data_IF_783089027778
#
_entry.id   IF_783089027778
#
_cell.length_a   1.000
_cell.length_b   1.000
_cell.length_c   1.000
_cell.angle_alpha   90.00
_cell.angle_beta   90.00
_cell.angle_gamma   90.00
#
_symmetry.space_group_name_H-M   'P 1'
#
loop_
_entity.id
_entity.type
_entity.pdbx_description
1 polymer ?
#
# COMPACT_ATOMS: atom_id res chain seq x y z
N UNK A 1 -30.54 -5.35 53.95
CA UNK A 1 -29.10 -5.46 54.08
C UNK A 1 -29.41 -6.93 53.19
N UNK A 2 -29.47 -7.37 51.81
CA UNK A 2 -29.15 -8.29 51.04
C UNK A 2 -28.98 -7.76 49.54
N UNK A 3 -27.92 -7.34 49.06
CA UNK A 3 -27.73 -6.80 47.77
C UNK A 3 -27.30 -7.95 47.08
N UNK A 4 -28.25 -9.13 46.12
CA UNK A 4 -27.85 -9.96 45.23
C UNK A 4 -26.57 -9.62 44.85
N UNK A 5 -25.62 -10.58 44.95
CA UNK A 5 -24.23 -10.25 43.86
C UNK A 5 -24.12 -11.77 42.70
N UNK A 6 -25.43 -11.92 42.87
CA UNK A 6 -25.84 -12.81 41.43
C UNK A 6 -25.89 -12.34 40.00
N UNK A 7 -25.89 -11.05 39.96
CA UNK A 7 -26.52 -10.74 38.55
C UNK A 7 -25.43 -9.71 38.30
N UNK A 8 -24.30 -9.87 38.04
CA UNK A 8 -23.11 -9.05 37.44
C UNK A 8 -22.57 -10.22 36.42
N UNK A 9 -22.59 -11.30 36.26
CA UNK A 9 -21.93 -12.10 35.00
C UNK A 9 -23.07 -12.15 33.71
N UNK A 10 -23.42 -11.36 33.29
CA UNK A 10 -24.29 -11.30 32.16
C UNK A 10 -23.54 -10.19 30.96
N UNK A 11 -23.03 -10.74 30.07
CA UNK A 11 -22.35 -10.44 28.61
C UNK A 11 -20.86 -9.60 28.68
N UNK A 12 -20.14 -10.37 29.01
CA UNK A 12 -18.94 -10.57 27.56
C UNK A 12 -19.27 -11.21 26.39
N UNK A 13 -19.84 -10.70 25.89
CA UNK A 13 -20.37 -11.19 24.26
C UNK A 13 -18.28 -10.97 23.59
N UNK A 14 -17.57 -12.05 23.49
CA UNK A 14 -16.64 -12.20 22.67
C UNK A 14 -17.25 -12.11 21.58
N UNK A 15 -17.30 -11.28 20.80
CA UNK A 15 -17.67 -11.42 19.43
C UNK A 15 -16.08 -11.61 18.67
N UNK A 16 -15.88 -12.64 18.01
CA UNK A 16 -15.11 -13.22 17.24
C UNK A 16 -15.15 -12.38 15.83
N UNK A 17 -14.69 -11.58 16.00
CA UNK A 17 -14.28 -10.68 14.66
C UNK A 17 -13.89 -12.01 13.55
N UNK A 18 -14.06 -12.62 12.97
CA UNK A 18 -13.49 -13.82 12.06
C UNK A 18 -12.79 -12.20 10.71
N UNK A 19 -11.85 -12.21 10.98
CA UNK A 19 -11.19 -11.55 9.56
C UNK A 19 -11.16 -12.37 8.63
N UNK A 20 -11.56 -11.78 7.13
CA UNK A 20 -11.63 -12.32 6.06
C UNK A 20 -10.72 -13.24 5.51
N UNK A 21 -10.68 -14.37 5.37
CA UNK A 21 -9.10 -15.27 4.36
C UNK A 21 -9.19 -14.57 3.40
N UNK A 22 -8.07 -14.34 2.96
CA UNK A 22 -7.98 -13.54 1.72
C UNK A 22 -6.86 -15.07 1.34
N UNK A 23 -6.56 -15.15 0.00
CA UNK A 23 -6.04 -15.83 -1.02
C UNK A 23 -4.51 -15.07 -0.91
N UNK A 24 -3.96 -15.88 -0.16
CA UNK A 24 -2.45 -15.07 -0.19
C UNK A 24 -1.71 -15.74 -1.52
N UNK A 25 -1.59 -16.29 -1.91
CA UNK A 25 -1.25 -17.01 -3.36
C UNK A 25 -1.68 -16.04 -4.52
N UNK A 26 -2.07 -14.94 -4.01
CA UNK A 26 -2.61 -13.93 -4.97
C UNK A 26 -1.81 -12.42 -4.63
N UNK A 27 -1.10 -12.39 -3.81
CA UNK A 27 -1.00 -11.16 -2.92
C UNK A 27 0.67 -11.09 -3.90
N UNK A 28 0.20 -9.50 -4.43
CA UNK A 28 1.45 -9.24 -5.66
C UNK A 28 2.94 -8.35 -5.32
N UNK A 29 1.61 -7.54 -3.60
CA UNK A 29 2.46 -6.38 -2.90
C UNK A 29 2.40 -6.36 -1.41
N UNK A 30 3.24 -6.72 -0.80
CA UNK A 30 2.62 -6.43 0.82
C UNK A 30 3.95 -6.00 1.65
N UNK A 31 3.19 -5.42 2.96
CA UNK A 31 4.32 -4.74 4.31
C UNK A 31 3.36 -5.08 5.36
N UNK A 32 4.41 -4.87 6.39
CA UNK A 32 4.07 -4.48 8.03
C UNK A 32 4.87 -3.54 8.14
N UNK A 33 4.45 -2.88 9.50
CA UNK A 33 5.23 -1.60 10.05
C UNK A 33 4.16 -0.94 11.37
N UNK A 34 4.63 0.13 11.57
CA UNK A 34 4.21 0.54 12.65
C UNK A 34 3.73 1.77 12.16
N UNK A 35 2.60 2.17 12.73
CA UNK A 35 1.75 3.21 12.25
C UNK A 35 1.68 4.26 13.53
N UNK A 36 1.88 4.57 14.34
CA UNK A 36 1.70 5.03 15.67
C UNK A 36 1.62 4.45 16.50
N UNK A 37 0.54 3.77 17.12
CA UNK A 37 0.72 2.95 17.85
C UNK A 37 0.08 1.46 17.34
N UNK A 38 -0.48 1.37 16.25
CA UNK A 38 -1.17 0.76 15.20
C UNK A 38 0.51 -0.50 14.71
N UNK A 39 0.33 -1.98 14.92
CA UNK A 39 1.06 -2.46 13.84
C UNK A 39 0.35 -3.11 12.70
N UNK A 40 0.33 -2.51 11.84
CA UNK A 40 -0.33 -2.65 10.63
C UNK A 40 0.34 -4.14 9.61
N UNK A 41 -0.17 -4.06 8.83
CA UNK A 41 -0.52 -4.92 7.47
C UNK A 41 -1.62 -4.45 6.33
N UNK A 42 -0.78 -3.83 4.93
CA UNK A 42 -0.84 -3.77 4.09
C UNK A 42 -0.92 -5.21 2.90
N UNK A 43 -2.17 -5.44 2.18
CA UNK A 43 -2.32 -6.08 1.02
C UNK A 43 -2.18 -5.54 0.03
N UNK A 44 -2.11 -5.83 -1.18
CA UNK A 44 -2.27 -5.97 -2.78
C UNK A 44 -2.68 -7.45 -3.30
N UNK A 45 -3.57 -7.37 -3.95
CA UNK A 45 -3.75 -8.91 -4.44
C UNK A 45 -4.02 -8.97 -6.35
N UNK A 46 -3.47 -9.56 -6.71
CA UNK A 46 -3.95 -9.41 -8.33
C UNK A 46 -5.52 -9.72 -8.66
N UNK A 47 -5.69 -8.87 -9.74
CA UNK A 47 -6.91 -9.02 -9.67
C UNK A 47 -8.45 -8.85 -9.00
N UNK A 48 -7.53 -8.11 -7.50
CA UNK A 48 -8.78 -7.26 -6.81
C UNK A 48 -8.54 -5.90 -6.97
N UNK A 49 -9.30 -4.98 -7.04
CA UNK A 49 -9.30 -3.29 -7.39
C UNK A 49 -8.36 -2.39 -5.50
N UNK A 50 -9.02 -3.25 -4.76
CA UNK A 50 -8.84 -2.82 -3.86
C UNK A 50 -7.37 -2.97 -3.05
N UNK A 51 -7.17 -2.02 -2.13
CA UNK A 51 -6.11 -2.37 -1.35
C UNK A 51 -6.83 -2.65 0.32
N UNK A 52 -6.06 -3.67 1.00
CA UNK A 52 -6.27 -4.60 2.10
C UNK A 52 -5.94 -3.90 3.03
N UNK A 53 -5.82 -3.50 4.08
CA UNK A 53 -5.37 -2.42 5.48
C UNK A 53 -5.92 -3.49 6.64
N UNK A 54 -4.74 -3.98 7.34
CA UNK A 54 -5.14 -4.96 8.59
C UNK A 54 -4.30 -4.19 9.47
N UNK A 55 -5.04 -4.11 10.77
CA UNK A 55 -4.62 -4.00 12.36
C UNK A 55 -4.05 -5.64 12.92
N UNK A 56 -2.97 -5.66 13.25
CA UNK A 56 -2.49 -6.85 14.14
C UNK A 56 -2.40 -6.29 15.53
N UNK A 57 -3.18 -7.52 16.03
CA UNK A 57 -3.25 -7.66 17.55
C UNK A 57 -1.65 -8.13 18.01
N UNK A 58 -1.12 -6.72 19.04
CA UNK A 58 0.25 -7.06 19.70
C UNK A 58 0.15 -8.25 20.18
N UNK A 59 1.42 -9.14 20.05
CA UNK A 59 1.50 -10.53 20.67
C UNK A 59 0.55 -11.86 19.68
N UNK A 60 -0.45 -11.19 18.75
CA UNK A 60 -0.99 -12.05 18.86
C UNK A 60 -0.90 -13.42 17.55
N UNK A 61 0.41 -13.32 17.28
CA UNK A 61 0.94 -13.88 15.97
C UNK A 61 0.43 -13.89 15.14
N UNK A 62 0.11 -12.51 14.41
CA UNK A 62 -0.38 -12.35 13.07
C UNK A 62 -1.51 -12.33 13.04
N UNK A 63 -2.28 -12.71 14.27
CA UNK A 63 -4.21 -12.31 14.35
C UNK A 63 -4.51 -10.96 14.16
N UNK A 64 -5.04 -10.97 13.01
CA UNK A 64 -6.16 -9.55 12.26
C UNK A 64 -6.70 -9.32 13.63
N UNK A 65 -6.99 -7.88 14.14
CA UNK A 65 -7.51 -7.08 15.21
C UNK A 65 -8.92 -6.15 13.99
N UNK A 66 -8.66 -6.03 13.36
CA UNK A 66 -9.66 -5.08 12.26
C UNK A 66 -8.86 -5.11 10.55
N UNK A 67 -9.90 -5.12 9.96
CA UNK A 67 -9.74 -4.93 8.66
C UNK A 67 -10.19 -4.21 7.49
N UNK A 68 -9.96 -3.67 6.92
CA UNK A 68 -10.66 -2.29 6.09
C UNK A 68 -10.10 -2.43 4.55
N UNK A 69 -10.93 -2.42 3.56
CA UNK A 69 -11.04 -2.42 1.89
C UNK A 69 -10.91 -1.19 1.93
N UNK A 70 -9.64 -0.59 1.10
CA UNK A 70 -10.06 0.92 0.69
C UNK A 70 -9.64 0.63 -0.81
N UNK A 71 -11.17 0.98 -1.41
CA UNK A 71 -11.32 0.85 -3.09
C UNK A 71 -11.60 1.88 -3.95
N UNK A 72 -11.23 3.23 -3.16
CA UNK A 72 -11.49 4.79 -3.76
C UNK A 72 -10.17 5.52 -3.57
N UNK A 73 -10.27 6.13 -4.29
CA UNK A 73 -8.81 7.72 -3.98
C UNK A 73 -9.98 9.13 -4.31
N UNK A 74 -10.03 10.04 -3.80
CA UNK A 74 -10.59 11.46 -3.69
C UNK A 74 -12.19 11.38 -4.00
N UNK A 75 -12.74 10.39 -3.72
CA UNK A 75 -13.84 9.89 -3.61
C UNK A 75 -14.41 9.28 -4.74
N UNK A 76 -13.86 8.83 -5.68
CA UNK A 76 -13.85 8.04 -7.12
C UNK A 76 -13.22 6.48 -6.25
N UNK A 77 -14.48 5.88 -7.00
CA UNK A 77 -14.47 4.01 -7.10
C UNK A 77 -12.82 3.71 -8.14
N UNK A 78 -12.15 2.78 -7.45
CA UNK A 78 -11.09 1.83 -8.38
C UNK A 78 -12.14 0.81 -9.47
N UNK A 79 -13.16 0.53 -8.98
CA UNK A 79 -14.02 0.08 -10.28
C UNK A 79 -14.31 0.42 -11.50
N UNK A 80 -15.11 1.54 -11.14
CA UNK A 80 -15.17 2.49 -12.30
C UNK A 80 -14.77 3.80 -12.50
N UNK A 81 -14.48 3.98 -12.10
CA UNK A 81 -13.77 5.61 -12.27
C UNK A 81 -12.61 5.69 -12.70
N UNK A 82 -11.55 4.57 -12.80
CA UNK A 82 -10.80 4.53 -13.47
C UNK A 82 -10.55 3.56 -14.79
N UNK A 83 -9.36 3.51 -15.86
CA UNK A 83 -8.61 2.79 -16.47
C UNK A 83 -8.27 1.55 -16.11
N UNK A 84 -7.49 1.87 -14.94
CA UNK A 84 -6.66 1.15 -14.19
C UNK A 84 -5.96 1.86 -12.97
N UNK A 85 -5.74 0.97 -11.68
CA UNK A 85 -5.08 1.49 -10.58
C UNK A 85 -4.25 0.68 -10.48
N UNK A 86 -2.80 1.13 -10.02
CA UNK A 86 -1.77 0.25 -9.76
C UNK A 86 -1.26 0.48 -8.57
N UNK A 87 -0.65 -0.28 -7.15
CA UNK A 87 0.15 -0.07 -6.10
C UNK A 87 1.34 -0.38 -6.60
N UNK A 88 2.34 0.28 -6.50
CA UNK A 88 4.16 0.34 -7.18
C UNK A 88 4.65 0.06 -6.13
N UNK A 89 4.46 0.57 -5.06
CA UNK A 89 4.91 0.14 -3.83
C UNK A 89 4.68 0.89 -2.47
N UNK A 90 5.02 0.50 -1.31
CA UNK A 90 4.74 1.04 0.15
C UNK A 90 5.79 1.19 1.14
N UNK A 91 5.73 1.96 2.16
CA UNK A 91 6.73 2.38 3.06
C UNK A 91 6.00 2.84 4.39
N UNK A 92 6.39 2.18 5.16
CA UNK A 92 5.87 2.77 6.72
C UNK A 92 7.46 3.58 7.19
N UNK A 93 6.89 4.55 7.26
CA UNK A 93 8.33 5.63 7.93
C UNK A 93 7.84 7.24 8.64
N UNK A 94 8.08 7.05 9.46
CA UNK A 94 7.62 8.57 10.11
C UNK A 94 6.37 8.32 11.12
N UNK A 95 5.59 6.87 11.59
CA UNK A 95 4.94 6.70 12.34
C UNK A 95 3.47 6.53 10.72
N UNK A 96 3.90 6.53 9.67
CA UNK A 96 2.91 6.76 8.59
C UNK A 96 2.73 5.43 7.69
N UNK A 97 1.91 5.54 7.23
CA UNK A 97 1.60 4.01 5.59
C UNK A 97 1.51 5.27 4.84
N UNK A 98 2.90 5.30 3.74
CA UNK A 98 2.39 5.72 2.71
C UNK A 98 2.81 4.79 1.39
N UNK A 99 1.88 4.91 0.13
CA UNK A 99 1.88 4.34 -0.57
C UNK A 99 2.36 4.92 -2.31
N UNK A 100 2.55 4.68 -2.82
CA UNK A 100 3.00 4.89 -4.36
C UNK A 100 1.74 4.30 -5.40
N UNK A 101 0.92 5.32 -5.60
CA UNK A 101 -0.22 4.69 -6.60
C UNK A 101 -0.15 5.41 -8.02
N UNK A 102 0.06 4.58 -8.80
CA UNK A 102 -0.40 4.51 -10.68
C UNK A 102 -2.02 4.94 -10.86
N UNK A 103 -2.31 5.64 -11.37
CA UNK A 103 -4.09 6.06 -12.18
C UNK A 103 -3.68 6.70 -13.67
N UNK A 104 -4.47 5.28 -13.90
CA UNK A 104 -4.64 5.78 -15.62
C UNK A 104 -6.34 6.35 -15.07
N UNK A 105 -6.40 7.32 -15.25
CA UNK A 105 -7.66 7.78 -16.20
C UNK A 105 -8.60 7.29 -16.99
N UNK A 106 -9.84 7.05 -17.28
CA UNK A 106 -10.95 7.17 -17.97
C UNK A 106 -10.42 7.67 -19.53
N UNK A 107 -10.00 9.19 -19.29
CA UNK A 107 -9.57 9.48 -20.41
C UNK A 107 -8.47 9.42 -20.94
N UNK A 108 -7.59 9.12 -22.63
CA UNK A 108 -6.64 8.76 -22.88
C UNK A 108 -5.67 9.17 -22.71
N UNK A 109 -5.51 9.87 -21.23
CA UNK A 109 -4.25 10.84 -20.66
C UNK A 109 -2.84 10.46 -20.46
N UNK A 110 -2.85 8.96 -20.42
CA UNK A 110 -1.52 8.23 -19.34
C UNK A 110 -1.76 7.96 -18.23
N UNK A 111 -0.49 7.29 -17.41
CA UNK A 111 -0.72 6.89 -16.23
C UNK A 111 -0.11 8.26 -15.47
N UNK A 112 -0.61 8.96 -14.29
CA UNK A 112 -0.23 9.50 -13.06
C UNK A 112 0.19 8.92 -12.11
N UNK A 113 1.41 9.39 -11.22
CA UNK A 113 1.54 8.79 -9.91
C UNK A 113 1.49 9.23 -9.01
N UNK A 114 1.04 8.92 -8.14
CA UNK A 114 0.41 9.42 -6.79
C UNK A 114 1.51 9.10 -5.31
N UNK A 115 1.63 9.81 -4.79
CA UNK A 115 2.55 9.49 -3.26
C UNK A 115 1.17 9.69 -2.19
N UNK A 116 0.15 8.84 -1.80
CA UNK A 116 -0.92 8.54 -0.99
C UNK A 116 -0.56 8.10 0.48
N UNK A 117 -0.98 9.16 1.58
CA UNK A 117 -0.72 8.56 2.64
C UNK A 117 -2.62 7.82 3.15
N UNK A 118 -2.26 6.56 4.01
CA UNK A 118 -3.01 5.97 4.54
C UNK A 118 -3.38 6.41 5.77
N UNK A 119 -4.84 7.12 5.92
CA UNK A 119 -5.12 7.96 6.64
C UNK A 119 -6.45 7.02 7.75
N UNK A 120 -5.95 7.08 8.68
CA UNK A 120 -6.53 5.77 10.17
C UNK A 120 -7.56 7.36 11.15
N UNK A 121 -8.65 6.94 11.11
CA UNK A 121 -9.79 7.42 11.85
C UNK A 121 -10.36 6.46 12.76
N UNK A 122 -10.25 6.61 14.31
CA UNK A 122 -10.38 5.32 15.69
C UNK A 122 -9.95 4.20 14.94
N UNK A 123 -8.44 4.41 14.93
CA UNK A 123 -7.81 3.19 14.75
C UNK A 123 -8.20 2.54 13.28
N UNK A 124 -9.01 2.84 12.63
CA UNK A 124 -9.21 1.95 11.10
C UNK A 124 -8.79 2.85 10.19
N UNK A 125 -8.03 2.00 8.74
CA UNK A 125 -8.27 2.92 7.79
C UNK A 125 -8.92 3.28 7.19
N UNK A 126 -9.47 4.33 6.77
CA UNK A 126 -10.54 4.72 6.68
C UNK A 126 -9.92 5.21 4.39
N UNK A 127 -9.20 5.89 4.18
CA UNK A 127 -9.27 6.72 3.27
C UNK A 127 -7.36 6.57 2.76
N UNK A 128 -7.04 6.62 1.64
CA UNK A 128 -6.26 7.50 0.96
C UNK A 128 -6.37 8.80 0.72
N UNK A 129 -4.71 9.84 1.31
CA UNK A 129 -4.60 11.11 1.50
C UNK A 129 -3.83 11.05 0.19
N UNK A 130 -3.91 11.96 -1.04
CA UNK A 130 -2.96 11.26 -2.36
C UNK A 130 -2.59 13.25 -2.73
N UNK A 131 -1.59 12.76 -3.25
CA UNK A 131 -0.53 14.23 -3.40
C UNK A 131 -0.10 13.48 -5.36
N UNK A 132 0.02 14.19 -6.24
CA UNK A 132 0.85 13.92 -7.28
C UNK A 132 2.13 13.96 -7.29
N UNK A 133 2.82 13.11 -7.26
CA UNK A 133 4.50 13.05 -7.31
C UNK A 133 5.02 13.83 -8.99
N UNK A 134 5.26 15.09 -8.48
CA UNK A 134 6.30 15.47 -9.82
C UNK A 134 7.25 14.50 -10.16
N UNK A 135 7.22 14.06 -11.18
CA UNK A 135 8.28 13.47 -12.08
C UNK A 135 9.40 14.50 -11.71
N UNK A 136 10.34 14.08 -10.46
CA UNK A 136 11.70 14.78 -10.99
C UNK A 136 12.37 13.91 -12.29
N UNK A 137 12.05 14.91 -13.50
CA UNK A 137 12.27 14.52 -14.71
C UNK A 137 13.94 13.97 -14.56
N UNK A 138 13.51 12.51 -14.87
CA UNK A 138 15.04 11.67 -15.36
C UNK A 138 16.02 11.87 -15.17
N UNK A 139 16.70 11.59 -14.15
CA UNK A 139 18.37 11.57 -13.97
C UNK A 139 18.75 11.01 -15.36
N UNK A 140 18.78 11.66 -16.88
CA UNK A 140 19.30 11.02 -17.91
C UNK A 140 20.89 10.05 -17.78
N UNK A 141 20.32 9.18 -17.88
CA UNK A 141 21.60 8.13 -18.52
C UNK A 141 22.01 8.92 -19.38
N UNK A 142 22.68 10.21 -19.52
CA UNK A 142 23.68 10.22 -20.87
C UNK A 142 24.50 9.21 -21.01
N UNK A 143 24.42 8.49 -22.00
CA UNK A 143 25.48 7.45 -22.57
C UNK A 143 26.09 8.21 -23.20
N UNK A 144 27.53 8.59 -22.64
CA UNK A 144 28.49 9.42 -23.02
C UNK A 144 29.01 8.61 -24.38
N UNK A 145 28.69 8.81 -25.32
CA UNK A 145 29.09 8.59 -27.22
C UNK A 145 30.62 9.08 -26.89
N UNK A 146 31.51 8.40 -26.57
CA UNK A 146 32.90 9.08 -26.49
C UNK A 146 33.26 7.45 -26.85
N UNK A 147 33.57 6.83 -27.88
CA UNK A 147 35.37 6.19 -28.46
C UNK A 147 34.90 5.16 -29.62
N UNK A 148 34.40 5.42 -30.82
CA UNK A 148 34.31 4.94 -31.97
C UNK A 148 34.88 6.13 -33.22
N UNK A 149 36.29 6.19 -32.71
CA UNK A 149 37.14 5.94 -33.94
C UNK A 149 38.57 5.86 -33.24
N UNK A 150 39.34 5.92 -34.30
CA UNK A 150 40.63 5.42 -34.50
C UNK A 150 41.87 4.81 -33.27
N UNK A 151 42.13 3.66 -33.42
CA UNK A 151 43.72 2.94 -33.62
C UNK A 151 43.91 2.25 -34.45
N UNK A 152 44.22 2.07 -35.92
CA UNK A 152 44.89 1.30 -36.74
C UNK A 152 45.59 2.18 -37.61
N UNK A 153 46.76 1.99 -38.12
CA UNK A 153 48.22 0.73 -38.09
C UNK A 153 49.01 1.24 -37.47
N UNK A 154 50.25 0.18 -37.33
CA UNK A 154 50.93 0.27 -38.38
C UNK A 154 52.14 -0.94 -37.91
N UNK A 155 52.31 -1.87 -38.46
CA UNK A 155 53.19 -2.55 -37.87
C UNK A 155 54.63 -2.41 -38.77
N UNK A 156 55.58 -2.84 -37.83
CA UNK A 156 56.89 -2.28 -38.89
C UNK A 156 58.19 -3.56 -37.91
N UNK A 157 58.89 -3.40 -38.71
CA UNK A 157 59.68 -4.88 -38.62
C UNK A 157 61.28 -4.49 -37.54
N UNK A 158 61.48 -5.82 -37.26
CA UNK A 158 62.95 -6.46 -36.71
C UNK A 158 63.17 -8.26 -37.22
#
# INVERSE_FOLDING_TARGET
MNVSVFLVLILCSIGVVEAKEHDYERVILAGAGDVGELFVRFLVLSGEPCLIIQNLAPGGRGKVSSENDICSIDGEKFEDGYTAVEFKSGTFKDGRLVLEVGVTPLQPIGETVFSCEVVFVKDLAERLSCKEKKRLDEESCAVSENSFLSLRPEASPK
#
